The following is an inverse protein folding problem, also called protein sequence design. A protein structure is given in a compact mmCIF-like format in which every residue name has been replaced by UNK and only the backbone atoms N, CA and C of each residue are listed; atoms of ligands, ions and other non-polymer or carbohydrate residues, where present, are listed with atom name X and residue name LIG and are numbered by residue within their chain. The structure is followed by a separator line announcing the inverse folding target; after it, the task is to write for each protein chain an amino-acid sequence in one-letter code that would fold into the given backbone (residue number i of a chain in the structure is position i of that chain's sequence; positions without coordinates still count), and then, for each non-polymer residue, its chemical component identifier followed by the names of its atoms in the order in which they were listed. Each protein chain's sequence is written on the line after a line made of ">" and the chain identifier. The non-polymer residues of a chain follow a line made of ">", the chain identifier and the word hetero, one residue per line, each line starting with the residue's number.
data_IF_529240572285
#
_entry.id   IF_529240572285
#
_cell.length_a   1.000
_cell.length_b   1.000
_cell.length_c   1.000
_cell.angle_alpha   90.00
_cell.angle_beta   90.00
_cell.angle_gamma   90.00
#
_symmetry.space_group_name_H-M   'P 1'
#
loop_
_entity.id
_entity.type
_entity.pdbx_description
1 polymer ?
#
# COMPACT_ATOMS: atom_id res chain seq x y z
N UNK A 1 -32.15 -33.47 32.01
CA UNK A 1 -30.92 -32.10 31.66
C UNK A 1 -29.78 -32.40 31.37
N UNK A 2 -29.44 -34.10 31.77
CA UNK A 2 -27.28 -34.04 31.29
C UNK A 2 -27.32 -33.87 29.49
N UNK A 3 -28.30 -34.27 28.77
CA UNK A 3 -28.06 -34.93 27.19
C UNK A 3 -27.85 -33.10 26.58
N UNK A 4 -28.67 -32.04 27.01
CA UNK A 4 -28.67 -30.69 26.37
C UNK A 4 -27.67 -29.95 26.75
N UNK A 5 -26.84 -29.92 27.99
CA UNK A 5 -25.06 -29.83 28.11
C UNK A 5 -24.58 -29.96 27.70
N UNK A 6 -24.07 -31.27 27.29
CA UNK A 6 -23.50 -32.11 25.94
C UNK A 6 -23.39 -31.30 24.75
N UNK A 7 -24.20 -31.04 24.34
CA UNK A 7 -24.72 -30.69 22.99
C UNK A 7 -24.09 -29.01 23.03
N UNK A 8 -24.04 -28.22 23.36
CA UNK A 8 -23.97 -26.91 23.84
C UNK A 8 -22.16 -26.83 24.28
N UNK A 9 -21.65 -27.80 25.25
CA UNK A 9 -20.45 -28.03 25.08
C UNK A 9 -19.52 -28.29 23.62
N UNK A 10 -20.36 -29.51 22.91
CA UNK A 10 -19.74 -29.41 21.92
C UNK A 10 -19.69 -27.95 20.82
N UNK A 11 -20.82 -27.49 20.50
CA UNK A 11 -21.19 -26.40 19.31
C UNK A 11 -19.89 -25.36 20.44
N UNK A 12 -19.65 -25.08 20.97
CA UNK A 12 -18.70 -24.08 21.78
C UNK A 12 -17.32 -24.77 21.64
N UNK A 13 -16.99 -26.00 21.65
CA UNK A 13 -15.35 -26.30 20.86
C UNK A 13 -15.50 -26.45 19.45
N UNK A 14 -16.81 -26.58 18.30
CA UNK A 14 -16.75 -26.15 17.19
C UNK A 14 -16.41 -24.91 17.15
N UNK A 15 -16.95 -23.70 17.56
CA UNK A 15 -17.28 -22.67 16.93
C UNK A 15 -15.42 -21.98 17.52
N UNK A 16 -14.85 -22.29 18.47
CA UNK A 16 -13.49 -22.29 18.33
C UNK A 16 -12.17 -22.39 17.91
N UNK A 17 -12.51 -23.12 16.59
CA UNK A 17 -11.78 -23.32 15.23
C UNK A 17 -12.32 -22.59 14.06
N UNK A 18 -13.03 -21.50 14.25
CA UNK A 18 -13.34 -20.33 12.94
C UNK A 18 -12.50 -19.73 13.85
N UNK A 19 -11.24 -19.77 13.62
CA UNK A 19 -9.59 -18.89 13.00
C UNK A 19 -10.27 -18.13 11.55
N UNK A 20 -11.14 -17.10 11.83
CA UNK A 20 -11.59 -16.08 10.62
C UNK A 20 -10.08 -16.06 9.93
N UNK A 21 -9.86 -16.63 8.46
CA UNK A 21 -9.05 -16.54 7.61
C UNK A 21 -8.74 -14.77 7.68
N UNK A 22 -7.56 -14.27 8.34
CA UNK A 22 -7.14 -13.06 8.84
C UNK A 22 -6.03 -12.96 7.41
N UNK A 23 -6.08 -12.03 6.58
CA UNK A 23 -5.06 -11.40 5.63
C UNK A 23 -3.64 -11.74 5.53
N UNK A 24 -3.19 -12.57 5.92
CA UNK A 24 -1.34 -12.99 6.30
C UNK A 24 -1.33 -13.34 5.24
N UNK A 25 0.00 -12.68 4.96
CA UNK A 25 0.68 -12.85 3.76
C UNK A 25 1.88 -14.50 3.81
N UNK A 26 1.75 -15.35 3.14
CA UNK A 26 2.79 -15.77 2.71
C UNK A 26 4.32 -16.10 3.90
N UNK A 27 4.63 -16.92 4.26
CA UNK A 27 6.44 -16.79 4.88
C UNK A 27 6.68 -15.73 3.93
N UNK A 28 6.59 -16.42 2.19
CA UNK A 28 7.35 -16.34 1.08
C UNK A 28 7.28 -14.77 0.66
N UNK A 29 5.87 -14.09 0.98
CA UNK A 29 6.00 -12.92 0.46
C UNK A 29 6.36 -11.84 1.52
N UNK A 30 6.28 -12.21 2.66
CA UNK A 30 7.16 -11.68 4.18
C UNK A 30 8.86 -11.19 3.57
N UNK A 31 9.27 -12.58 3.60
CA UNK A 31 10.79 -12.54 3.15
C UNK A 31 10.89 -12.12 2.00
N UNK A 32 10.00 -11.86 1.49
CA UNK A 32 10.22 -10.83 -0.69
C UNK A 32 9.97 -9.89 -0.01
N UNK A 33 9.42 -8.73 0.28
CA UNK A 33 9.49 -7.61 1.08
C UNK A 33 10.53 -7.02 1.83
N UNK A 34 11.08 -8.15 2.93
CA UNK A 34 11.86 -8.14 3.44
C UNK A 34 13.39 -7.76 2.94
N UNK A 35 13.24 -8.59 2.07
CA UNK A 35 14.47 -8.47 0.91
C UNK A 35 14.69 -7.28 0.29
N UNK A 36 13.77 -6.59 -0.27
CA UNK A 36 13.35 -5.78 -1.27
C UNK A 36 13.44 -4.91 -0.26
N UNK A 37 13.56 -4.50 0.93
CA UNK A 37 13.71 -3.36 2.22
C UNK A 37 11.93 -2.77 2.34
N UNK A 38 10.61 -2.76 1.32
CA UNK A 38 9.75 -2.76 1.32
C UNK A 38 9.37 -2.71 2.77
N UNK A 39 9.28 -3.74 3.67
CA UNK A 39 8.97 -3.83 4.77
C UNK A 39 9.97 -5.20 5.83
N UNK A 40 10.75 -4.00 6.90
CA UNK A 40 11.72 -4.52 7.43
C UNK A 40 10.97 -4.67 9.04
N UNK A 41 10.54 -5.34 9.23
CA UNK A 41 10.61 -6.07 10.90
C UNK A 41 11.21 -5.00 12.07
N UNK A 42 10.77 -5.26 13.13
CA UNK A 42 11.65 -4.51 14.51
C UNK A 42 13.01 -5.11 14.39
N UNK A 43 14.05 -4.72 15.49
CA UNK A 43 15.26 -4.96 15.86
C UNK A 43 15.57 -7.01 16.02
N UNK A 44 14.21 -7.33 16.22
CA UNK A 44 14.50 -8.61 16.36
C UNK A 44 14.11 -10.04 14.77
N UNK A 45 13.25 -8.62 14.31
CA UNK A 45 13.19 -9.36 13.02
C UNK A 45 11.88 -9.81 12.58
N UNK A 46 10.83 -9.56 13.94
CA UNK A 46 9.75 -9.70 13.94
C UNK A 46 8.72 -8.47 12.70
N UNK A 47 7.81 -8.86 12.51
CA UNK A 47 7.11 -8.22 11.21
C UNK A 47 6.03 -7.30 12.30
N UNK A 48 6.00 -7.29 13.25
CA UNK A 48 5.08 -6.92 13.87
C UNK A 48 3.08 -6.95 12.64
N UNK A 49 2.63 -8.50 12.42
CA UNK A 49 1.99 -8.13 11.50
C UNK A 49 0.53 -7.76 12.03
N UNK A 50 0.03 -7.89 13.53
CA UNK A 50 -1.41 -6.90 14.36
C UNK A 50 -1.15 -5.87 14.65
N UNK A 51 0.34 -4.95 14.73
CA UNK A 51 0.24 -3.78 14.87
C UNK A 51 -0.43 -3.06 13.73
N UNK A 52 -0.79 -1.53 14.45
CA UNK A 52 -1.19 -0.49 13.32
C UNK A 52 0.03 -0.16 12.69
N UNK A 53 0.42 0.61 11.46
CA UNK A 53 0.93 1.62 10.42
C UNK A 53 0.93 2.49 10.47
N UNK A 54 2.03 3.70 10.79
CA UNK A 54 1.72 4.78 10.74
C UNK A 54 1.95 5.25 9.36
N UNK A 55 1.21 6.71 8.75
CA UNK A 55 1.94 7.34 7.64
C UNK A 55 3.29 7.66 7.10
N UNK A 56 3.92 8.13 8.30
CA UNK A 56 5.41 8.10 7.91
C UNK A 56 5.85 6.65 7.20
N UNK A 57 5.61 5.53 8.11
CA UNK A 57 5.93 4.11 7.91
C UNK A 57 5.34 3.84 6.05
N UNK A 58 4.19 3.87 6.08
CA UNK A 58 3.73 3.93 4.77
C UNK A 58 3.85 4.60 3.60
N UNK A 59 4.79 5.69 3.78
CA UNK A 59 5.15 6.54 2.93
C UNK A 59 6.41 6.05 2.56
N UNK A 60 7.16 5.61 3.00
CA UNK A 60 8.80 5.14 3.26
C UNK A 60 8.44 3.81 2.11
N UNK A 61 7.21 2.98 2.83
CA UNK A 61 7.09 1.65 2.35
C UNK A 61 6.83 2.10 0.31
N UNK A 62 6.03 3.42 0.22
CA UNK A 62 6.09 3.57 -1.00
C UNK A 62 6.79 4.19 -1.83
N UNK A 63 7.85 4.47 -1.66
CA UNK A 63 8.98 5.46 -1.95
C UNK A 63 9.72 4.09 -2.84
N UNK A 64 9.99 2.99 -1.61
CA UNK A 64 11.08 1.77 -1.33
C UNK A 64 10.30 1.13 -2.55
N UNK A 65 8.89 0.37 -2.67
CA UNK A 65 8.61 -0.40 -4.08
C UNK A 65 8.28 0.37 -5.21
N UNK A 66 8.59 1.96 -5.02
CA UNK A 66 8.77 2.44 -6.73
C UNK A 66 10.36 2.67 -6.92
N UNK A 67 11.25 2.17 -5.91
CA UNK A 67 12.55 1.80 -6.13
C UNK A 67 13.16 3.11 -5.94
N UNK A 68 12.18 3.94 -5.13
CA UNK A 68 13.22 5.65 -4.63
C UNK A 68 14.13 5.41 -3.32
N UNK A 69 15.32 5.44 -3.70
CA UNK A 69 15.86 5.38 -2.38
C UNK A 69 16.67 6.59 -1.93
N UNK A 70 16.76 6.60 -0.48
CA UNK A 70 17.38 8.30 0.01
C UNK A 70 18.45 8.38 0.02
N UNK A 71 19.59 7.66 -0.97
CA UNK A 71 20.91 7.90 -1.52
C UNK A 71 20.55 8.59 -2.80
N UNK A 72 19.86 8.64 -3.77
CA UNK A 72 19.38 9.02 -5.00
C UNK A 72 19.11 10.28 -4.81
N UNK A 73 18.84 11.24 -3.87
CA UNK A 73 18.89 12.53 -3.65
C UNK A 73 19.85 13.15 -2.90
N UNK A 74 20.45 14.34 -3.23
CA UNK A 74 21.10 15.35 -2.43
C UNK A 74 21.00 15.40 -1.12
N UNK A 75 22.31 15.44 -0.44
CA UNK A 75 22.44 15.76 1.08
C UNK A 75 21.85 17.12 1.18
N UNK A 76 21.12 18.41 0.32
CA UNK A 76 20.70 19.27 0.72
C UNK A 76 19.40 18.94 1.25
N UNK A 77 19.16 18.84 1.95
CA UNK A 77 17.63 18.78 3.05
C UNK A 77 16.83 20.13 2.00
N UNK A 78 15.82 19.39 1.20
CA UNK A 78 14.72 20.21 1.20
C UNK A 78 13.74 20.16 2.36
N UNK A 79 13.48 21.84 2.12
CA UNK A 79 12.31 22.01 2.75
C UNK A 79 11.47 21.50 2.75
N UNK A 80 11.28 20.91 4.85
CA UNK A 80 10.17 19.67 4.59
C UNK A 80 8.46 20.60 3.63
N UNK A 81 7.75 19.40 3.12
CA UNK A 81 6.99 20.19 2.28
C UNK A 81 5.49 20.44 2.95
N UNK A 82 5.44 19.89 4.32
CA UNK A 82 4.72 20.17 5.60
C UNK A 82 4.97 20.39 6.58
N UNK A 83 4.13 21.14 7.27
CA UNK A 83 4.51 22.45 8.35
C UNK A 83 4.59 21.39 10.00
N UNK A 84 3.92 20.09 9.76
CA UNK A 84 4.03 19.38 11.38
C UNK A 84 5.50 18.27 11.01
N UNK A 85 6.10 18.22 9.75
CA UNK A 85 7.20 17.37 9.68
C UNK A 85 8.34 18.03 9.56
N UNK A 86 8.84 17.74 10.73
CA UNK A 86 10.03 18.56 11.10
C UNK A 86 11.46 18.06 10.16
N UNK A 87 12.40 19.02 9.96
CA UNK A 87 14.17 19.11 9.05
C UNK A 87 14.18 17.40 9.80
N UNK A 88 14.84 17.42 11.13
CA UNK A 88 15.09 16.27 11.23
C UNK A 88 13.94 15.01 11.07
N UNK A 89 12.80 14.60 10.90
CA UNK A 89 11.45 13.65 11.13
C UNK A 89 12.44 12.79 9.93
N UNK A 90 12.62 11.48 10.47
CA UNK A 90 13.24 10.32 9.58
C UNK A 90 12.83 9.87 8.27
N UNK A 91 11.19 9.94 8.69
CA UNK A 91 10.60 9.92 7.08
C UNK A 91 10.84 10.93 6.36
N UNK A 92 10.93 12.24 6.99
CA UNK A 92 10.77 13.64 5.52
C UNK A 92 10.81 13.63 4.66
N UNK A 93 12.44 12.95 4.23
CA UNK A 93 12.39 12.60 2.50
C UNK A 93 11.97 11.84 1.82
N UNK A 94 10.88 10.69 2.12
CA UNK A 94 9.93 9.79 1.93
C UNK A 94 8.87 10.22 1.74
N UNK A 95 8.33 11.36 2.49
CA UNK A 95 6.73 12.09 2.59
C UNK A 95 7.51 13.57 1.30
N UNK A 96 8.61 13.47 1.32
CA UNK A 96 8.28 15.22 0.41
C UNK A 96 8.77 14.18 -1.30
N UNK A 97 9.15 13.33 -1.43
CA UNK A 97 9.65 12.43 -2.70
C UNK A 97 7.88 12.25 -2.89
N UNK A 98 7.29 11.56 -2.46
CA UNK A 98 5.57 11.07 -2.52
C UNK A 98 4.52 12.24 -2.82
N UNK A 99 5.52 13.62 -2.03
CA UNK A 99 4.28 14.43 -2.50
C UNK A 99 4.79 15.14 -3.68
N UNK A 100 5.94 15.34 -4.30
CA UNK A 100 6.22 16.02 -5.32
C UNK A 100 5.89 15.12 -6.33
N UNK A 101 5.66 13.80 -6.17
CA UNK A 101 5.14 12.53 -7.25
C UNK A 101 3.48 12.88 -7.44
N UNK A 102 3.12 13.45 -6.36
CA UNK A 102 1.41 14.06 -6.52
C UNK A 102 0.94 13.22 -5.63
N UNK A 103 1.41 11.65 -4.92
CA UNK A 103 1.48 10.62 -4.95
C UNK A 103 -0.09 10.81 -3.33
N UNK A 104 0.58 11.69 -2.63
CA UNK A 104 0.02 12.29 -1.23
C UNK A 104 -0.27 13.94 -1.20
N UNK A 105 -1.64 14.35 -0.55
CA UNK A 105 -2.09 15.37 0.20
C UNK A 105 -1.73 15.41 1.47
N UNK A 106 -1.70 16.83 1.98
CA UNK A 106 -1.80 17.12 3.55
C UNK A 106 -3.39 16.82 3.74
N UNK A 107 -3.63 17.26 5.42
CA UNK A 107 -4.91 17.06 5.79
C UNK A 107 -5.26 18.79 5.33
N UNK A 108 -6.67 18.71 5.96
CA UNK A 108 -7.17 19.89 5.83
C UNK A 108 -6.37 21.63 6.33
N UNK A 109 -6.02 21.26 7.17
CA UNK A 109 -5.06 22.33 7.70
C UNK A 109 -3.51 22.33 7.10
N UNK A 110 -3.13 21.58 6.26
CA UNK A 110 -2.18 21.29 5.11
C UNK A 110 -0.74 20.17 6.08
N UNK A 111 -1.31 19.55 6.65
CA UNK A 111 -0.32 18.94 7.92
C UNK A 111 -0.38 17.12 7.06
N UNK A 112 0.66 16.65 7.26
CA UNK A 112 1.08 14.88 6.87
C UNK A 112 0.81 14.18 7.97
N UNK A 113 0.42 14.51 9.75
CA UNK A 113 0.07 13.71 10.47
C UNK A 113 1.35 12.54 10.38
N UNK A 114 2.74 12.80 10.28
CA UNK A 114 3.81 10.93 10.32
C UNK A 114 3.18 10.05 11.27
N UNK A 115 2.86 10.38 12.14
CA UNK A 115 2.84 9.25 13.31
C UNK A 115 1.50 9.43 13.71
N UNK A 116 0.76 9.58 12.86
CA UNK A 116 -0.59 8.93 12.72
C UNK A 116 -0.77 7.72 12.02
N UNK A 117 -1.97 6.59 12.54
CA UNK A 117 -2.48 5.50 11.46
C UNK A 117 -2.74 5.72 10.57
N UNK A 118 -2.16 5.18 9.72
CA UNK A 118 -2.99 5.35 7.91
C UNK A 118 -3.74 4.40 7.82
N UNK A 119 -5.37 4.58 7.15
CA UNK A 119 -6.41 3.60 6.92
C UNK A 119 -5.40 2.67 5.68
N UNK A 120 -6.82 1.72 5.28
CA UNK A 120 -6.46 0.87 4.02
C UNK A 120 -6.49 1.57 2.52
N UNK A 121 -7.94 2.50 2.94
CA UNK A 121 -7.81 2.81 2.17
C UNK A 121 -7.25 4.24 1.12
N UNK A 122 -6.46 4.79 2.50
CA UNK A 122 -5.03 5.48 1.83
C UNK A 122 -3.99 4.68 1.52
N UNK A 123 -3.75 3.53 2.05
CA UNK A 123 -2.88 2.74 1.63
C UNK A 123 -3.15 2.55 -0.14
N UNK A 124 -4.57 1.52 -0.15
CA UNK A 124 -5.07 1.51 -1.61
C UNK A 124 -4.71 2.96 -2.47
N UNK A 125 -5.25 4.25 -1.79
CA UNK A 125 -5.25 4.89 -3.12
C UNK A 125 -3.61 5.60 -3.32
N UNK A 126 -2.34 5.05 -2.19
CA UNK A 126 -0.98 5.31 -2.68
C UNK A 126 -0.88 4.40 -3.62
N UNK A 127 -1.30 3.07 -3.33
CA UNK A 127 -0.45 1.95 -4.28
C UNK A 127 -0.83 2.31 -5.42
N UNK A 128 -2.28 2.92 -6.13
CA UNK A 128 -3.56 2.98 -7.44
C UNK A 128 -2.11 4.63 -8.25
N UNK A 129 -2.10 5.43 -7.11
CA UNK A 129 -0.81 6.08 -7.75
C UNK A 129 0.03 5.84 -8.41
N UNK A 130 1.01 5.41 -7.64
CA UNK A 130 2.35 4.80 -7.57
C UNK A 130 2.81 3.99 -9.12
N UNK A 131 1.37 3.14 -8.98
CA UNK A 131 1.60 2.25 -10.30
C UNK A 131 0.66 2.73 -11.62
N UNK A 132 0.42 3.90 -11.10
CA UNK A 132 0.44 5.05 -12.16
C UNK A 132 -1.34 4.75 -12.81
N UNK A 133 -2.49 4.36 -11.95
CA UNK A 133 -3.95 4.19 -12.31
C UNK A 133 -4.46 4.97 -11.84
N UNK A 134 -3.91 6.25 -11.22
CA UNK A 134 -4.70 7.16 -10.79
C UNK A 134 -5.52 7.68 -11.87
N UNK A 135 -5.56 8.17 -13.20
CA UNK A 135 -6.23 8.48 -14.23
C UNK A 135 -7.39 7.82 -14.46
N UNK A 136 -7.50 6.13 -14.01
CA UNK A 136 -8.81 5.74 -14.21
C UNK A 136 -9.33 5.37 -13.34
N UNK A 137 -8.70 5.43 -11.68
CA UNK A 137 -9.69 5.72 -10.80
C UNK A 137 -10.24 7.50 -10.15
N UNK A 138 -9.52 8.40 -10.59
CA UNK A 138 -10.64 9.55 -10.60
C UNK A 138 -11.77 9.24 -11.70
N UNK A 139 -11.67 8.80 -12.92
CA UNK A 139 -12.51 8.41 -14.24
C UNK A 139 -13.77 7.55 -13.54
N UNK A 140 -13.41 6.84 -12.32
CA UNK A 140 -14.70 5.31 -11.69
C UNK A 140 -15.08 5.85 -10.72
N UNK A 141 -14.67 7.51 -10.51
CA UNK A 141 -15.96 8.19 -9.18
C UNK A 141 -14.78 8.77 -8.14
N UNK A 142 -13.44 8.62 -8.60
CA UNK A 142 -12.35 9.23 -7.60
C UNK A 142 -12.16 9.18 -6.35
N UNK A 143 -11.89 9.99 -5.51
CA UNK A 143 -11.25 9.14 -4.14
C UNK A 143 -12.83 8.91 -3.10
N UNK A 144 -13.28 8.19 -2.29
CA UNK A 144 -12.62 7.38 -2.04
C UNK A 144 -12.82 5.96 -3.00
N UNK A 145 -14.39 6.02 -3.68
CA UNK A 145 -15.08 5.16 -4.12
C UNK A 145 -14.25 4.68 -5.71
N UNK A 146 -13.96 5.36 -6.58
CA UNK A 146 -13.53 4.73 -7.73
C UNK A 146 -11.47 4.15 -7.37
N UNK A 147 -10.89 4.99 -6.36
CA UNK A 147 -9.75 4.15 -6.16
C UNK A 147 -10.27 2.85 -5.41
N UNK A 148 -10.97 2.60 -5.11
CA UNK A 148 -11.48 0.92 -4.00
C UNK A 148 -11.77 0.28 -5.50
N UNK A 149 -12.86 0.96 -6.41
CA UNK A 149 -13.20 0.17 -7.80
C UNK A 149 -11.96 -0.51 -8.49
N UNK A 150 -10.88 0.33 -8.49
CA UNK A 150 -9.82 0.27 -9.38
C UNK A 150 -8.99 -0.41 -8.67
N UNK A 151 -8.39 -0.61 -7.57
CA UNK A 151 -8.25 -1.47 -6.77
C UNK A 151 -8.61 -3.44 -6.68
N UNK A 152 -10.25 -3.32 -7.01
CA UNK A 152 -10.83 -4.25 -7.08
C UNK A 152 -10.31 -4.17 -8.26
N UNK A 153 -10.58 -3.96 -8.95
CA UNK A 153 -11.00 -4.00 -10.70
C UNK A 153 -9.04 -4.46 -11.60
N UNK A 154 -7.97 -4.20 -10.82
CA UNK A 154 -6.99 -4.85 -11.04
C UNK A 154 -6.36 -6.21 -10.11
N UNK A 155 -7.00 -6.21 -9.25
CA UNK A 155 -6.71 -7.53 -8.18
C UNK A 155 -5.88 -7.27 -7.29
N UNK A 156 -6.06 -5.98 -7.13
CA UNK A 156 -4.86 -5.29 -5.48
C UNK A 156 -5.39 -6.26 -4.63
N UNK A 157 -6.14 -5.54 -4.62
CA UNK A 157 -7.20 -6.32 -3.16
C UNK A 157 -8.23 -7.69 -3.56
N UNK A 158 -7.62 -9.03 -3.90
CA UNK A 158 -7.97 -10.01 -4.33
C UNK A 158 -7.93 -11.39 -3.19
N UNK A 159 -8.59 -11.45 -2.80
CA UNK A 159 -8.99 -12.55 -1.51
C UNK A 159 -8.70 -11.41 -0.45
N UNK A 160 -8.45 -10.69 -0.03
CA UNK A 160 -8.34 -9.80 1.19
C UNK A 160 -10.06 -9.17 1.51
N UNK A 161 -9.83 -9.12 2.72
CA UNK A 161 -11.26 -9.03 3.99
C UNK A 161 -10.50 -7.99 4.52
N UNK A 162 -9.90 -6.56 3.83
CA UNK A 162 -9.82 -5.34 4.16
C UNK A 162 -11.19 -4.67 4.95
N UNK A 163 -10.71 -3.76 6.08
CA UNK A 163 -11.55 -3.22 6.79
C UNK A 163 -11.23 -1.55 6.54
N UNK A 164 -12.61 -0.97 6.02
CA UNK A 164 -12.36 0.47 5.86
C UNK A 164 -12.62 1.49 6.96
N UNK A 165 -11.90 2.45 6.65
CA UNK A 165 -12.25 3.38 7.54
C UNK A 165 -11.88 3.15 8.84
N UNK A 166 -11.08 2.58 8.97
CA UNK A 166 -9.98 1.77 10.27
C UNK A 166 -8.26 1.77 10.38
N UNK A 167 -8.26 2.16 11.15
CA UNK A 167 -6.17 2.25 11.16
C UNK A 167 -6.11 0.40 10.01
N UNK A 168 -5.35 0.97 9.35
CA UNK A 168 -4.78 -0.49 8.83
C UNK A 168 -3.65 -1.41 9.73
N UNK A 169 -3.85 -2.22 9.36
CA UNK A 169 -2.59 -3.41 10.30
C UNK A 169 -1.56 -3.89 9.32
N UNK A 170 -0.79 -3.95 9.85
CA UNK A 170 0.49 -4.19 9.07
C UNK A 170 0.29 -5.64 8.38
N UNK A 171 -0.67 -6.73 8.27
CA UNK A 171 -0.85 -7.72 7.86
C UNK A 171 -1.11 -7.26 6.43
N UNK A 172 -2.56 -6.45 6.36
CA UNK A 172 -2.77 -5.86 5.09
C UNK A 172 -2.00 -5.26 4.10
N UNK A 173 -1.54 -4.61 4.98
CA UNK A 173 -0.37 -3.27 4.28
C UNK A 173 0.59 -4.18 3.38
N UNK A 174 0.64 -5.56 4.11
CA UNK A 174 1.77 -6.48 3.72
C UNK A 174 1.42 -7.30 2.83
N UNK A 175 0.33 -7.55 2.33
CA UNK A 175 -0.48 -8.27 1.60
C UNK A 175 -0.67 -7.36 0.53
N UNK A 176 -1.39 -6.40 0.47
CA UNK A 176 -1.54 -5.13 -0.51
C UNK A 176 -0.19 -5.10 -1.48
N UNK A 177 0.65 -4.82 -0.56
CA UNK A 177 2.36 -4.64 -0.99
C UNK A 177 2.81 -5.88 -2.08
N UNK A 178 2.75 -7.17 -1.14
CA UNK A 178 3.11 -7.99 -2.22
C UNK A 178 2.21 -8.26 -3.39
N UNK A 179 0.57 -8.00 -3.43
CA UNK A 179 0.25 -7.98 -4.64
C UNK A 179 0.46 -7.38 -5.55
N UNK A 180 0.92 -5.79 -5.16
CA UNK A 180 1.45 -4.62 -5.83
C UNK A 180 2.41 -4.82 -6.36
N UNK A 181 3.86 -5.36 -6.10
CA UNK A 181 4.52 -6.02 -6.96
C UNK A 181 4.53 -6.43 -8.13
N UNK A 182 3.54 -7.14 -8.43
CA UNK A 182 3.15 -8.17 -9.39
C UNK A 182 1.99 -7.54 -10.04
N UNK A 183 1.43 -6.59 -10.09
CA UNK A 183 0.35 -5.39 -10.99
C UNK A 183 1.16 -5.04 -11.93
N UNK A 184 0.72 -5.14 -13.15
CA UNK A 184 1.07 -4.62 -14.45
C UNK A 184 0.84 -2.73 -14.55
N UNK A 185 1.66 -2.18 -14.37
CA UNK A 185 1.81 -1.06 -13.95
C UNK A 185 1.30 0.21 -15.53
N UNK A 186 0.64 1.08 -15.13
CA UNK A 186 -0.65 1.63 -16.11
C UNK A 186 0.60 3.23 -16.54
N UNK A 187 0.78 3.04 -17.85
CA UNK A 187 1.86 4.10 -18.39
C UNK A 187 1.24 5.11 -19.21
N UNK A 188 1.58 6.11 -19.09
CA UNK A 188 0.93 6.95 -19.96
C UNK A 188 1.99 7.14 -21.55
N UNK A 189 1.02 6.60 -22.84
CA UNK A 189 2.00 6.22 -23.86
C UNK A 189 1.44 7.70 -24.80
N UNK A 190 0.87 8.40 -24.88
CA UNK A 190 0.81 9.87 -25.59
C UNK A 190 0.57 10.98 -24.57
N UNK A 191 0.87 12.13 -25.31
CA UNK A 191 0.60 13.30 -24.88
C UNK A 191 -0.66 13.85 -26.25
N UNK A 192 -2.01 14.33 -26.12
CA UNK A 192 -2.62 15.30 -27.16
C UNK A 192 -3.47 16.54 -26.28
N UNK A 193 -4.27 17.08 -26.89
CA UNK A 193 -4.73 18.75 -26.60
C UNK A 193 -5.55 18.23 -26.18
N UNK A 194 -6.07 17.12 -26.17
CA UNK A 194 -7.43 16.47 -24.78
C UNK A 194 -7.16 15.90 -24.15
N UNK A 195 -5.73 15.44 -23.60
CA UNK A 195 -5.28 14.83 -22.26
C UNK A 195 -4.30 13.74 -22.91
N UNK A 196 -4.17 13.33 -22.28
CA UNK A 196 -2.52 11.80 -22.06
C UNK A 196 -3.61 10.85 -22.16
N UNK A 197 -2.87 10.09 -23.46
CA UNK A 197 -3.63 8.61 -23.46
C UNK A 197 -2.63 7.57 -22.24
N UNK A 198 -3.04 6.75 -22.03
CA UNK A 198 -2.32 5.19 -20.62
C UNK A 198 -2.65 4.14 -21.57
N UNK A 199 -2.25 3.14 -21.30
CA UNK A 199 -1.40 1.98 -21.50
C UNK A 199 -1.65 1.21 -20.47
N UNK A 200 -1.67 0.08 -20.40
CA UNK A 200 -1.23 -1.55 -18.89
C UNK A 200 -0.18 -2.13 -19.65
N UNK A 201 1.00 -2.01 -18.94
CA UNK A 201 1.70 -2.50 -19.44
C UNK A 201 2.02 -4.12 -19.37
N UNK A 202 0.94 -4.80 -19.51
CA UNK A 202 0.60 -6.36 -19.33
C UNK A 202 1.42 -7.40 -20.24
N UNK A 203 2.69 -7.32 -20.99
CA UNK A 203 3.07 -8.13 -21.97
C UNK A 203 2.40 -8.27 -23.13
N UNK A 204 1.35 -8.01 -23.42
CA UNK A 204 0.31 -7.94 -24.68
C UNK A 204 0.99 -7.95 -25.88
N UNK A 205 0.88 -8.20 -27.14
CA UNK A 205 1.55 -7.58 -28.39
C UNK A 205 1.57 -6.10 -28.36
N UNK A 206 1.39 -5.38 -27.89
CA UNK A 206 2.19 -3.84 -27.83
C UNK A 206 2.76 -3.37 -27.15
N UNK A 207 2.65 -4.11 -25.69
CA UNK A 207 3.67 -3.61 -24.42
C UNK A 207 4.25 -4.92 -23.83
N UNK A 208 5.52 -4.16 -23.39
CA UNK A 208 6.28 -4.83 -22.46
C UNK A 208 5.56 -5.16 -21.49
N UNK A 209 5.54 -6.47 -20.66
CA UNK A 209 5.55 -6.47 -18.75
C UNK A 209 6.09 -5.82 -18.02
N UNK A 210 5.78 -4.82 -17.52
CA UNK A 210 6.28 -3.98 -16.46
C UNK A 210 5.41 -4.17 -15.35
N UNK A 211 6.01 -4.13 -13.99
CA UNK A 211 5.67 -4.13 -12.73
C UNK A 211 6.25 -3.18 -11.75
N UNK A 212 5.94 -2.88 -11.02
CA UNK A 212 6.77 -2.52 -9.52
C UNK A 212 8.01 -3.92 -8.97
N UNK A 213 7.62 -4.80 -9.11
CA UNK A 213 8.73 -5.61 -9.11
C UNK A 213 9.89 -5.79 -10.44
N UNK A 214 9.52 -5.53 -11.38
CA UNK A 214 10.43 -5.46 -12.83
C UNK A 214 11.60 -4.31 -12.68
N UNK A 215 10.63 -2.78 -12.49
CA UNK A 215 11.31 -1.84 -11.89
C UNK A 215 12.45 -2.00 -10.99
N UNK A 216 11.79 -2.81 -9.70
CA UNK A 216 12.99 -2.61 -8.38
C UNK A 216 14.55 -3.97 -9.15
N UNK A 217 13.98 -4.34 -9.89
CA UNK A 217 14.96 -5.49 -10.65
C UNK A 217 16.50 -5.29 -11.68
N UNK A 218 15.89 -3.97 -11.97
CA UNK A 218 16.88 -3.43 -13.28
C UNK A 218 17.34 -2.11 -12.72
#
# INVERSE_FOLDING_TARGET
>A
MKKFVSIFLVIILVISSMVFAEDIPSKKQLEDLRSLGIMVGDDDGNMRLEDNITRAEAAKMICVIMGIKKDDFSSEVAVSAFPDVMDSHWAKFYINAIKDLGIIVGDENGNFNPESDITNEEIIKMLINSMGYAPMAEQTGGYPAGYLRTAQKIGLTKDLMLKIDVPAIRADVAAMFSIALDIPIMAQSSWSPNGATYVIMDGNSTTELMTLRTELER
#
